data_IF_131750163489
#
_entry.id   IF_131750163489
#
_cell.length_a   1.000
_cell.length_b   1.000
_cell.length_c   1.000
_cell.angle_alpha   90.00
_cell.angle_beta   90.00
_cell.angle_gamma   90.00
#
_symmetry.space_group_name_H-M   'P 1'
#
loop_
_entity.id
_entity.type
_entity.pdbx_description
1 polymer ?
#
# COMPACT_ATOMS: atom_id res chain seq x y z
N UNK A 1 -3.89 -12.83 -6.40
CA UNK A 1 -3.05 -12.38 -6.19
C UNK A 1 -1.77 -13.00 -6.07
N UNK A 2 -1.56 -14.06 -7.00
CA UNK A 2 -0.74 -15.32 -7.76
C UNK A 2 0.65 -14.96 -6.77
N UNK A 3 1.17 -14.16 -7.79
CA UNK A 3 2.70 -13.75 -7.71
C UNK A 3 3.26 -12.81 -6.26
N UNK A 4 1.86 -12.06 -5.60
CA UNK A 4 2.15 -11.51 -4.16
C UNK A 4 2.07 -12.61 -3.13
N UNK A 5 1.57 -13.60 -2.99
CA UNK A 5 1.41 -14.61 -1.84
C UNK A 5 2.69 -15.19 -2.48
N UNK A 6 3.21 -15.52 -3.30
CA UNK A 6 4.24 -16.37 -3.66
C UNK A 6 5.77 -15.26 -3.02
N UNK A 7 5.50 -14.58 -3.33
CA UNK A 7 6.50 -13.50 -3.15
C UNK A 7 7.33 -13.09 -1.45
N UNK A 8 5.83 -13.12 -0.90
CA UNK A 8 5.23 -13.02 0.73
C UNK A 8 5.61 -14.22 1.42
N UNK A 9 6.06 -15.43 0.90
CA UNK A 9 5.70 -16.96 1.26
C UNK A 9 7.72 -16.82 1.62
N UNK A 10 8.17 -16.69 -0.04
CA UNK A 10 9.59 -16.55 -0.13
C UNK A 10 10.04 -15.58 1.28
N UNK A 11 9.90 -14.47 1.10
CA UNK A 11 10.06 -13.47 1.80
C UNK A 11 10.08 -13.27 3.56
N UNK A 12 8.96 -14.16 3.64
CA UNK A 12 9.34 -14.90 5.17
C UNK A 12 10.03 -15.74 5.31
N UNK A 13 10.67 -17.02 4.11
CA UNK A 13 11.38 -17.83 4.36
C UNK A 13 12.88 -17.34 4.56
N UNK A 14 12.94 -16.25 4.18
CA UNK A 14 14.27 -15.34 3.85
C UNK A 14 14.55 -14.55 5.51
N UNK A 15 13.75 -13.51 6.03
CA UNK A 15 13.31 -13.34 7.30
C UNK A 15 13.45 -14.53 8.02
N UNK A 16 13.01 -15.26 8.19
CA UNK A 16 13.36 -16.87 8.97
C UNK A 16 14.73 -17.37 8.90
N UNK A 17 15.26 -16.72 8.16
CA UNK A 17 16.96 -17.39 7.58
C UNK A 17 17.69 -16.49 8.75
N UNK A 18 17.63 -14.89 8.35
CA UNK A 18 18.28 -13.80 8.54
C UNK A 18 18.19 -14.03 10.01
N UNK A 19 16.48 -13.86 10.70
CA UNK A 19 16.73 -13.63 12.51
C UNK A 19 17.43 -14.61 12.96
N UNK A 20 17.92 -16.02 12.25
CA UNK A 20 18.48 -16.92 13.02
C UNK A 20 19.97 -16.66 12.97
N UNK A 21 20.85 -15.80 12.20
CA UNK A 21 21.71 -15.15 12.22
C UNK A 21 21.86 -13.96 12.89
N UNK A 22 20.88 -13.60 13.13
CA UNK A 22 21.52 -12.04 13.87
C UNK A 22 19.73 -11.95 14.78
N UNK A 23 20.35 -12.72 16.00
CA UNK A 23 19.35 -13.04 16.72
C UNK A 23 19.46 -11.56 17.81
N UNK A 24 20.56 -10.50 17.60
CA UNK A 24 20.16 -9.35 17.74
C UNK A 24 19.43 -8.33 17.60
N UNK A 25 18.98 -8.44 16.42
CA UNK A 25 17.72 -8.06 15.39
C UNK A 25 16.79 -8.30 15.40
N UNK A 26 15.45 -6.87 15.85
CA UNK A 26 14.16 -7.08 16.18
C UNK A 26 13.96 -6.61 14.28
N UNK A 27 13.80 -8.10 13.78
CA UNK A 27 13.26 -7.88 12.10
C UNK A 27 11.85 -8.14 12.17
N UNK A 28 11.18 -7.21 12.16
CA UNK A 28 9.34 -7.06 11.97
C UNK A 28 9.05 -7.37 10.63
N UNK A 29 7.90 -8.44 10.54
CA UNK A 29 7.29 -8.49 9.60
C UNK A 29 5.78 -7.65 9.33
N UNK A 30 5.41 -6.87 8.89
CA UNK A 30 4.54 -6.35 8.25
C UNK A 30 3.58 -6.55 7.42
N UNK A 31 2.37 -7.76 7.77
CA UNK A 31 1.55 -7.89 6.76
C UNK A 31 0.66 -7.37 6.35
N UNK A 32 1.21 -6.51 5.09
CA UNK A 32 0.37 -5.56 4.36
C UNK A 32 -0.67 -6.57 3.71
N UNK A 33 -0.54 -7.28 3.52
CA UNK A 33 -1.49 -8.03 2.25
C UNK A 33 -3.04 -8.22 3.24
N UNK A 34 -2.68 -9.44 4.51
CA UNK A 34 -3.72 -8.88 5.47
C UNK A 34 -4.64 -7.96 5.68
N UNK A 35 -3.54 -6.83 6.25
CA UNK A 35 -4.05 -5.66 6.56
C UNK A 35 -4.88 -4.74 5.58
N UNK A 36 -4.40 -4.67 4.23
CA UNK A 36 -5.31 -4.28 3.19
C UNK A 36 -6.34 -5.01 3.04
N UNK A 37 -5.81 -6.38 3.10
CA UNK A 37 -7.48 -7.37 2.82
C UNK A 37 -8.66 -7.33 4.53
N UNK A 38 -8.17 -6.74 5.43
CA UNK A 38 -8.94 -7.10 6.07
C UNK A 38 -9.57 -5.48 6.41
N UNK A 39 -9.00 -4.32 5.86
CA UNK A 39 -9.58 -3.11 5.99
C UNK A 39 -10.87 -3.26 4.55
N UNK A 40 -10.38 -3.70 3.49
CA UNK A 40 -11.08 -3.70 2.24
C UNK A 40 -12.63 -4.60 2.37
N UNK A 41 -12.58 -5.32 3.36
CA UNK A 41 -13.23 -6.30 3.81
C UNK A 41 -14.45 -5.63 4.46
N UNK A 42 -13.96 -4.48 5.56
CA UNK A 42 -15.10 -3.64 6.42
C UNK A 42 -14.98 -2.54 6.01
N UNK A 43 -14.90 -1.78 4.99
CA UNK A 43 -14.55 -0.51 4.70
C UNK A 43 -15.15 0.86 5.79
N UNK A 44 -16.16 0.19 5.97
CA UNK A 44 -17.02 0.99 7.23
C UNK A 44 -16.53 1.10 8.34
N UNK A 45 -15.49 0.33 8.87
CA UNK A 45 -15.35 0.31 10.29
C UNK A 45 -13.80 1.27 10.09
N UNK A 46 -13.22 1.84 9.30
CA UNK A 46 -12.01 2.35 9.07
C UNK A 46 -12.53 4.15 8.03
N UNK A 47 -13.77 4.08 8.54
CA UNK A 47 -14.71 5.38 7.46
C UNK A 47 -14.80 5.05 5.62
N UNK A 48 -14.31 4.37 5.64
CA UNK A 48 -14.00 4.10 3.83
C UNK A 48 -15.53 4.31 3.47
N UNK A 49 -16.10 4.95 2.25
CA UNK A 49 -17.12 4.82 1.42
C UNK A 49 -16.68 4.85 -0.03
N UNK A 50 -15.25 4.88 -0.53
CA UNK A 50 -15.03 4.47 -1.94
C UNK A 50 -14.13 3.73 -1.37
N UNK A 51 -13.91 2.08 -1.84
CA UNK A 51 -12.85 1.12 -2.20
C UNK A 51 -12.39 0.79 -3.73
N UNK A 52 -12.99 1.90 -4.83
CA UNK A 52 -12.65 1.04 -5.70
C UNK A 52 -12.14 2.50 -6.83
N UNK A 53 -12.84 3.52 -6.72
CA UNK A 53 -12.25 4.86 -7.59
C UNK A 53 -11.02 5.20 -6.68
N UNK A 54 -9.79 5.64 -8.04
CA UNK A 54 -9.10 6.84 -7.13
C UNK A 54 -9.48 8.09 -6.80
N UNK A 55 -9.03 8.47 -5.75
CA UNK A 55 -9.11 9.81 -5.57
C UNK A 55 -8.76 10.86 -6.51
N UNK A 56 -7.48 10.62 -7.11
CA UNK A 56 -6.57 11.65 -8.26
C UNK A 56 -7.38 11.09 -9.21
N UNK A 57 -7.74 11.37 -10.54
CA UNK A 57 -7.54 10.75 -11.70
C UNK A 57 -6.73 11.43 -12.85
N UNK A 58 -5.78 12.04 -12.61
CA UNK A 58 -4.25 12.49 -13.31
C UNK A 58 -3.18 11.70 -13.48
N UNK A 59 -2.95 10.45 -12.77
CA UNK A 59 -1.91 9.33 -13.41
C UNK A 59 -2.94 8.18 -14.17
N UNK A 60 -4.42 7.85 -14.03
CA UNK A 60 -5.11 6.98 -14.91
C UNK A 60 -4.79 7.70 -16.39
N UNK A 61 -5.26 8.43 -17.27
CA UNK A 61 -5.33 8.83 -17.97
C UNK A 61 -4.03 8.68 -19.16
N UNK A 62 -2.47 9.30 -18.46
CA UNK A 62 -1.24 9.07 -18.96
C UNK A 62 -1.07 7.30 -19.36
N UNK A 63 -1.48 6.68 -18.71
CA UNK A 63 -1.69 5.16 -18.60
C UNK A 63 -2.58 4.57 -20.13
N UNK A 64 -3.77 5.62 -20.07
CA UNK A 64 -4.92 4.82 -20.94
C UNK A 64 -4.05 5.30 -22.47
N UNK A 65 -3.29 6.42 -22.76
CA UNK A 65 -2.51 7.03 -23.66
C UNK A 65 -1.92 6.22 -24.42
N UNK A 66 -1.00 5.59 -22.98
CA UNK A 66 0.25 5.13 -23.66
C UNK A 66 0.35 3.74 -23.78
N UNK A 67 -1.10 3.11 -23.75
CA UNK A 67 -1.75 1.83 -23.99
C UNK A 67 -2.38 1.82 -25.31
N UNK A 68 -2.55 3.08 -25.34
CA UNK A 68 -3.81 3.71 -27.08
C UNK A 68 -2.66 3.55 -28.11
N UNK A 69 -1.99 3.90 -27.97
CA UNK A 69 -0.39 3.57 -29.05
C UNK A 69 0.22 2.95 -28.79
N UNK A 70 0.39 2.13 -29.83
CA UNK A 70 1.18 1.33 -30.58
C UNK A 70 2.50 1.55 -31.11
N UNK A 71 2.87 2.58 -30.25
CA UNK A 71 4.32 3.94 -30.51
C UNK A 71 5.61 3.29 -29.78
N UNK A 72 6.44 2.54 -29.84
CA UNK A 72 7.33 2.73 -28.98
C UNK A 72 8.34 3.79 -28.94
N UNK A 73 7.61 4.78 -28.48
CA UNK A 73 8.11 6.03 -27.54
C UNK A 73 7.62 6.25 -26.01
N UNK A 74 8.25 7.21 -25.85
CA UNK A 74 8.22 7.87 -24.05
C UNK A 74 6.47 8.41 -24.60
N UNK A 75 5.78 8.56 -23.53
CA UNK A 75 4.20 8.35 -23.43
C UNK A 75 3.76 10.14 -23.52
N UNK A 76 5.04 10.53 -22.88
CA UNK A 76 5.36 12.46 -23.04
C UNK A 76 5.59 12.93 -24.01
N UNK A 77 5.42 12.71 -25.33
CA UNK A 77 5.68 13.02 -27.05
C UNK A 77 4.35 13.15 -27.43
N UNK A 78 3.40 12.34 -26.99
CA UNK A 78 2.27 12.34 -27.56
C UNK A 78 1.00 13.04 -26.77
N UNK A 79 1.37 13.95 -26.03
CA UNK A 79 0.35 14.47 -25.20
C UNK A 79 0.60 16.06 -25.97
N UNK A 80 -0.79 16.20 -26.84
CA UNK A 80 -1.01 17.91 -26.85
C UNK A 80 -0.84 18.67 -25.93
N UNK A 81 -0.91 19.71 -26.11
CA UNK A 81 -0.64 20.99 -24.76
C UNK A 81 -2.37 20.81 -24.18
N UNK A 82 -2.41 20.39 -22.94
CA UNK A 82 -3.19 20.55 -22.04
C UNK A 82 -5.05 20.66 -22.09
N UNK A 83 -4.98 19.68 -21.87
CA UNK A 83 -6.65 19.09 -21.43
C UNK A 83 -7.27 18.10 -20.65
N UNK A 84 -5.84 17.71 -19.94
CA UNK A 84 -6.34 16.07 -18.90
C UNK A 84 -7.21 16.80 -17.80
N UNK A 85 -7.87 16.56 -17.52
CA UNK A 85 -9.06 16.73 -16.70
C UNK A 85 -8.54 16.38 -15.33
N UNK A 86 -7.17 16.59 -14.54
CA UNK A 86 -7.02 15.95 -13.34
C UNK A 86 -7.53 16.59 -12.38
N UNK A 87 -8.07 15.82 -11.73
CA UNK A 87 -9.07 16.16 -10.69
C UNK A 87 -8.79 14.91 -9.43
N UNK A 88 -8.34 15.93 -8.23
CA UNK A 88 -8.97 15.29 -7.03
C UNK A 88 -10.20 15.35 -6.00
N UNK A 89 -10.33 14.07 -5.50
CA UNK A 89 -11.54 14.26 -4.93
C UNK A 89 -11.26 15.11 -3.77
N UNK A 90 -12.89 15.63 -2.80
CA UNK A 90 -13.09 17.01 -2.06
C UNK A 90 -12.58 16.12 -0.91
N UNK A 91 -13.04 14.67 -0.62
CA UNK A 91 -12.82 13.88 0.38
C UNK A 91 -11.94 12.64 0.88
N UNK A 92 -10.32 12.73 0.38
CA UNK A 92 -9.25 11.84 0.30
C UNK A 92 -9.42 10.90 1.41
N UNK A 93 -9.72 11.24 2.48
CA UNK A 93 -9.90 10.33 4.18
C UNK A 93 -10.68 9.44 3.93
N UNK A 94 -11.83 9.36 3.02
CA UNK A 94 -13.20 8.09 2.33
C UNK A 94 -12.31 7.14 1.27
N UNK A 95 -11.70 7.85 0.75
CA UNK A 95 -10.85 6.25 0.05
C UNK A 95 -10.03 5.80 0.01
N UNK A 96 -9.74 4.70 -0.10
CA UNK A 96 -8.72 3.36 -0.36
C UNK A 96 -7.75 3.98 -1.65
N UNK A 97 -8.07 4.65 -2.27
CA UNK A 97 -6.66 4.51 -3.61
C UNK A 97 -6.91 5.92 -3.76
N UNK A 98 -5.75 6.54 -4.09
CA UNK A 98 -4.80 7.87 -4.26
C UNK A 98 -5.21 7.63 -5.69
N UNK A 99 -4.29 7.02 -6.54
CA UNK A 99 -4.67 6.61 -7.76
C UNK A 99 -4.35 4.79 -8.13
N UNK A 100 -4.40 4.51 -9.70
CA UNK A 100 -4.57 3.19 -9.77
C UNK A 100 -3.37 2.59 -9.10
N UNK A 101 -2.66 3.09 -8.33
CA UNK A 101 -1.46 1.71 -7.67
C UNK A 101 -1.29 2.97 -6.47
N UNK A 102 -1.40 3.66 -5.78
CA UNK A 102 -1.26 4.44 -4.47
C UNK A 102 -2.14 4.33 -3.80
N UNK A 103 -1.98 4.08 -2.48
CA UNK A 103 -3.43 3.92 -1.59
C UNK A 103 -3.03 5.85 -1.05
N UNK A 104 -4.39 5.99 -0.29
CA UNK A 104 -4.07 7.19 0.45
C UNK A 104 -3.90 7.24 1.64
N UNK A 105 -3.44 8.13 2.43
CA UNK A 105 -2.41 8.55 3.44
C UNK A 105 -3.61 7.99 4.90
N UNK A 106 -5.11 7.98 4.61
CA UNK A 106 -5.84 7.68 5.25
C UNK A 106 -5.71 5.87 5.65
N UNK A 107 -5.88 5.56 4.36
CA UNK A 107 -5.70 3.91 3.92
C UNK A 107 -4.21 3.28 4.86
N UNK A 108 -3.07 3.73 4.34
CA UNK A 108 -2.02 3.83 5.28
C UNK A 108 -2.11 4.22 6.58
N UNK A 109 -2.52 5.05 7.54
CA UNK A 109 -3.04 5.46 8.17
C UNK A 109 -3.81 4.19 9.14
N UNK A 110 -4.70 3.82 8.50
CA UNK A 110 -5.75 2.75 8.96
C UNK A 110 -4.59 1.55 9.13
N UNK A 111 -3.56 1.54 8.11
CA UNK A 111 -2.75 -0.21 8.02
C UNK A 111 -2.06 0.07 8.97
N UNK A 112 -1.25 0.79 9.38
CA UNK A 112 -0.54 1.35 10.51
C UNK A 112 -0.93 1.28 11.71
N UNK A 113 -2.28 1.69 12.41
CA UNK A 113 -3.13 1.69 13.21
C UNK A 113 -3.03 -0.23 13.33
N UNK A 114 -3.54 -0.83 12.39
CA UNK A 114 -3.22 -2.52 12.85
C UNK A 114 -2.48 -2.89 12.85
N UNK A 115 -0.93 -2.70 12.32
CA UNK A 115 0.27 -2.80 12.89
C UNK A 115 0.77 -2.99 14.20
N UNK A 116 0.21 -1.86 14.71
CA UNK A 116 0.29 -1.31 15.99
C UNK A 116 0.07 -1.85 17.56
N UNK A 117 -1.34 -2.28 16.83
CA UNK A 117 -2.67 -3.04 17.81
C UNK A 117 -2.78 -3.94 17.74
N UNK A 118 -2.43 -4.66 16.85
CA UNK A 118 -3.01 -6.08 16.98
C UNK A 118 -2.34 -7.04 15.97
N UNK A 119 -1.71 -7.84 16.77
CA UNK A 119 -0.87 -9.13 16.32
C UNK A 119 -1.08 -9.84 15.24
N UNK A 120 -2.40 -10.31 14.53
CA UNK A 120 -2.44 -10.59 13.74
C UNK A 120 -1.89 -9.94 11.99
N UNK A 121 -1.09 -8.73 12.26
CA UNK A 121 -0.49 -8.13 10.96
C UNK A 121 0.57 -7.90 11.42
N UNK A 122 1.14 -8.14 12.25
CA UNK A 122 2.64 -8.21 12.47
C UNK A 122 3.44 -9.20 12.96
N UNK A 123 4.31 -9.63 12.80
CA UNK A 123 5.44 -10.76 13.55
C UNK A 123 6.33 -10.27 13.18
N UNK A 124 7.94 -11.00 14.42
CA UNK A 124 7.02 -10.88 15.89
C UNK A 124 6.16 -9.38 16.47
N UNK A 125 5.06 -9.58 17.04
CA UNK A 125 4.57 -8.53 17.12
C UNK A 125 5.14 -7.58 18.54
N UNK A 126 5.59 -6.38 17.76
CA UNK A 126 6.13 -5.40 18.24
C UNK A 126 5.74 -4.42 19.64
N UNK A 127 7.16 -4.56 20.15
CA UNK A 127 6.85 -3.59 21.91
C UNK A 127 7.19 -2.19 21.82
N UNK A 128 6.64 -1.47 20.72
CA UNK A 128 7.17 -0.17 20.24
C UNK A 128 6.88 0.53 21.64
N UNK A 129 6.64 0.35 22.89
CA UNK A 129 5.89 1.31 23.81
C UNK A 129 7.15 0.59 24.96
N UNK A 130 7.90 -0.26 24.66
CA UNK A 130 9.17 -0.54 25.34
C UNK A 130 10.02 0.58 25.52
N UNK A 131 10.31 1.30 26.31
CA UNK A 131 11.40 2.62 26.25
C UNK A 131 12.96 1.80 25.90
N UNK A 132 13.66 1.91 25.15
CA UNK A 132 14.89 1.59 25.16
C UNK A 132 15.45 1.55 26.03
N UNK A 133 15.85 0.19 27.26
CA UNK A 133 17.03 0.17 28.08
C UNK A 133 18.61 0.41 27.70
N UNK A 134 19.00 1.74 28.20
CA UNK A 134 20.18 1.76 27.36
C UNK A 134 21.30 0.53 27.96
N UNK A 135 21.90 0.07 27.19
CA UNK A 135 22.76 -1.41 26.99
C UNK A 135 24.04 0.26 27.41
#
# INVERSE_FOLDING_TARGET
MEISNQHNRLLRDVIGHVQKIHPDLDIIFFDTTEAYLHILRNPSLYNFNNVRDPCYTGGLELLALANAGNTGGSATAALPPHNINMTSCTNPENYIGWDGIHLTDAMYGAMMKLFLTDARFTSPFPNFLTPCTNH
#
